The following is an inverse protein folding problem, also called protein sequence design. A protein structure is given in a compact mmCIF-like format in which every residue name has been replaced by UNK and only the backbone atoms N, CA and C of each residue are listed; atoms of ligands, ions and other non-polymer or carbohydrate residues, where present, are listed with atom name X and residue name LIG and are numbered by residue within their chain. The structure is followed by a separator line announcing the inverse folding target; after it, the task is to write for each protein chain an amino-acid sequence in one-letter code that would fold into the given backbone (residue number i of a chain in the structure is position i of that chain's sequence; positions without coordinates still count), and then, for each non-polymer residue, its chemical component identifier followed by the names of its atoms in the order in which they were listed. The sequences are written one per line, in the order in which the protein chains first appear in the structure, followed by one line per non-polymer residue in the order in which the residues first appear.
data_IF_131127465893
#
_entry.id   IF_131127465893
#
_cell.length_a   1.000
_cell.length_b   1.000
_cell.length_c   1.000
_cell.angle_alpha   90.00
_cell.angle_beta   90.00
_cell.angle_gamma   90.00
#
_symmetry.space_group_name_H-M   'P 1'
#
loop_
_entity.id
_entity.type
_entity.pdbx_description
1 polymer ?
#
# COMPACT_ATOMS: atom_id res chain seq x y z
N UNK A 1 10.55 -21.36 -16.66
CA UNK A 1 10.60 -21.01 -15.47
C UNK A 1 9.10 -21.30 -15.00
N UNK A 2 8.89 -21.78 -13.79
CA UNK A 2 7.29 -21.53 -12.87
C UNK A 2 7.65 -21.12 -11.52
N UNK A 3 7.37 -19.71 -11.77
CA UNK A 3 7.18 -18.72 -10.44
C UNK A 3 5.89 -19.15 -9.85
N UNK A 4 4.87 -19.79 -9.96
CA UNK A 4 4.20 -20.46 -9.07
C UNK A 4 4.01 -22.08 -8.89
N UNK A 5 5.15 -22.44 -8.95
CA UNK A 5 5.26 -23.61 -8.47
C UNK A 5 5.10 -23.92 -6.86
N UNK A 6 4.32 -24.77 -6.57
CA UNK A 6 3.69 -25.68 -5.18
C UNK A 6 5.06 -25.22 -3.80
N UNK A 7 6.48 -25.52 -4.67
CA UNK A 7 7.63 -25.59 -3.38
C UNK A 7 8.05 -24.55 -2.77
N UNK A 8 7.42 -23.33 -3.54
CA UNK A 8 7.55 -21.96 -3.52
C UNK A 8 6.95 -21.29 -2.11
N UNK A 9 5.38 -21.86 -2.12
CA UNK A 9 4.60 -21.69 -1.06
C UNK A 9 5.06 -21.97 0.27
N UNK A 10 6.22 -22.91 0.26
CA UNK A 10 6.78 -23.34 1.43
C UNK A 10 8.14 -23.04 1.79
N UNK A 11 9.13 -22.79 0.83
CA UNK A 11 10.43 -22.46 0.62
C UNK A 11 10.79 -21.50 1.01
N UNK A 12 9.37 -20.15 0.94
CA UNK A 12 9.77 -18.90 0.29
C UNK A 12 8.40 -18.14 0.40
N UNK A 13 7.56 -17.81 1.58
CA UNK A 13 6.10 -18.04 1.68
C UNK A 13 6.09 -16.51 1.74
N UNK A 14 7.31 -15.36 2.65
CA UNK A 14 7.18 -14.22 2.18
C UNK A 14 8.21 -13.15 1.68
N UNK A 15 8.47 -13.66 0.55
CA UNK A 15 9.67 -12.96 -0.08
C UNK A 15 9.78 -11.74 0.02
N UNK A 16 11.28 -11.16 -0.22
CA UNK A 16 11.37 -9.36 0.23
C UNK A 16 10.83 -8.97 -1.23
N UNK A 17 9.96 -8.08 -1.78
CA UNK A 17 9.08 -7.47 -2.44
C UNK A 17 10.54 -6.75 -3.02
N UNK A 18 11.65 -6.26 -2.73
CA UNK A 18 12.19 -5.39 -3.37
C UNK A 18 13.45 -6.50 -4.39
N UNK A 19 13.40 -7.45 -3.88
CA UNK A 19 14.49 -8.87 -4.21
C UNK A 19 13.82 -9.11 -5.75
N UNK A 20 12.48 -9.15 -5.20
CA UNK A 20 11.21 -10.10 -6.38
C UNK A 20 11.30 -8.73 -7.86
N UNK A 21 11.34 -7.41 -7.20
CA UNK A 21 11.48 -6.43 -8.17
C UNK A 21 12.26 -6.37 -9.29
N UNK A 22 13.65 -6.60 -8.12
CA UNK A 22 14.85 -6.53 -9.40
C UNK A 22 15.33 -7.62 -10.31
N UNK A 23 14.81 -9.22 -9.67
CA UNK A 23 14.92 -10.05 -9.99
C UNK A 23 13.68 -10.41 -11.55
N UNK A 24 12.44 -9.69 -11.18
CA UNK A 24 11.82 -9.59 -12.07
C UNK A 24 12.04 -8.67 -13.53
N UNK A 25 12.35 -7.76 -12.92
CA UNK A 25 12.91 -6.22 -13.74
C UNK A 25 14.13 -7.07 -14.43
N UNK A 26 15.12 -7.64 -14.01
CA UNK A 26 15.83 -8.29 -14.90
C UNK A 26 15.31 -9.52 -15.76
N UNK A 27 14.59 -10.41 -15.44
CA UNK A 27 14.10 -10.99 -16.07
C UNK A 27 12.92 -10.94 -17.36
N UNK A 28 12.33 -10.04 -17.31
CA UNK A 28 10.94 -9.87 -18.12
C UNK A 28 11.06 -8.31 -18.59
N UNK A 29 12.01 -7.65 -18.13
CA UNK A 29 11.77 -6.13 -18.58
C UNK A 29 12.99 -5.22 -19.10
N UNK A 30 14.32 -6.15 -18.80
CA UNK A 30 15.58 -6.09 -19.37
C UNK A 30 16.24 -4.85 -18.69
N UNK A 31 15.67 -4.79 -17.31
CA UNK A 31 16.55 -3.76 -16.48
C UNK A 31 16.11 -2.64 -16.58
N UNK A 32 14.74 -2.18 -17.48
CA UNK A 32 14.07 -0.60 -17.43
C UNK A 32 13.42 -0.26 -16.66
N UNK A 33 12.83 -0.77 -15.38
CA UNK A 33 12.21 -0.25 -14.38
C UNK A 33 13.49 0.23 -12.78
N UNK A 34 14.39 0.23 -13.15
CA UNK A 34 15.24 0.70 -12.05
C UNK A 34 15.11 2.36 -11.61
N UNK A 35 14.18 3.04 -12.48
CA UNK A 35 13.90 4.47 -12.09
C UNK A 35 12.27 4.08 -11.49
N UNK A 36 11.81 3.14 -11.25
CA UNK A 36 10.20 3.12 -10.42
C UNK A 36 10.53 2.25 -8.89
N UNK A 37 10.14 3.12 -7.87
CA UNK A 37 9.99 2.83 -6.79
C UNK A 37 9.12 1.67 -6.20
N UNK A 38 9.55 0.65 -5.85
CA UNK A 38 8.53 -0.07 -4.80
C UNK A 38 8.21 -0.22 -3.13
N UNK A 39 6.86 0.12 -2.70
CA UNK A 39 6.97 0.11 -1.27
C UNK A 39 5.74 -0.80 -0.90
N UNK A 40 5.81 -1.38 0.00
CA UNK A 40 4.46 -1.39 0.87
C UNK A 40 3.75 -0.62 1.95
N UNK A 41 2.48 -0.31 1.12
CA UNK A 41 1.15 0.20 1.68
C UNK A 41 0.64 -0.35 3.00
N UNK A 42 0.88 0.28 4.07
CA UNK A 42 -0.09 -0.49 5.58
C UNK A 42 -1.46 -0.14 5.49
N UNK A 43 -1.80 0.73 4.56
CA UNK A 43 -3.22 1.36 4.81
C UNK A 43 -3.97 1.24 3.64
N UNK A 44 -3.90 0.50 2.18
CA UNK A 44 -4.11 0.06 1.08
C UNK A 44 -5.19 -0.60 0.90
N UNK A 45 -6.30 -0.43 0.85
CA UNK A 45 -7.65 -1.85 1.21
C UNK A 45 -8.67 -1.87 0.34
N UNK A 46 -8.14 -0.56 -0.94
CA UNK A 46 -9.21 -1.25 -1.73
C UNK A 46 -8.38 -1.83 -3.11
N UNK A 47 -7.62 -2.17 -3.33
CA UNK A 47 -6.32 -2.70 -4.06
C UNK A 47 -5.51 -3.39 -3.62
N UNK A 48 -5.23 -4.55 -4.19
CA UNK A 48 -3.72 -4.96 -3.89
C UNK A 48 -2.53 -4.95 -4.14
N UNK A 49 -2.40 -4.18 -5.29
CA UNK A 49 -1.09 -3.20 -6.17
C UNK A 49 -1.94 -1.35 -6.39
N UNK A 50 -0.84 -1.21 -6.71
CA UNK A 50 -1.22 0.23 -7.39
C UNK A 50 0.02 0.99 -8.17
N UNK A 51 -0.02 1.14 -9.20
CA UNK A 51 0.66 1.90 -10.03
C UNK A 51 0.59 3.50 -10.17
N UNK A 52 1.23 4.11 -9.88
CA UNK A 52 0.88 6.02 -10.13
C UNK A 52 2.48 6.38 -10.68
N UNK A 53 2.21 6.94 -12.00
CA UNK A 53 3.11 7.50 -12.50
C UNK A 53 2.98 9.38 -12.88
N UNK A 54 4.10 9.88 -12.86
CA UNK A 54 3.89 11.48 -12.82
C UNK A 54 4.48 11.83 -13.92
N UNK A 55 3.75 12.36 -15.11
CA UNK A 55 4.22 12.43 -16.64
C UNK A 55 5.45 13.70 -16.45
N UNK A 56 5.08 14.64 -15.39
CA UNK A 56 6.31 15.64 -15.44
C UNK A 56 7.60 15.76 -14.79
N UNK A 57 7.58 14.44 -14.09
CA UNK A 57 9.14 14.36 -12.92
C UNK A 57 9.41 12.68 -14.00
N UNK A 58 8.69 12.32 -14.80
CA UNK A 58 9.31 11.07 -14.82
C UNK A 58 8.97 9.82 -13.60
N UNK A 59 8.56 10.06 -12.67
CA UNK A 59 8.43 9.36 -11.50
C UNK A 59 7.62 8.32 -11.69
N UNK A 60 7.53 7.44 -11.45
CA UNK A 60 7.20 5.80 -11.47
C UNK A 60 6.88 5.38 -10.04
N UNK A 61 6.00 5.16 -9.66
CA UNK A 61 5.96 4.19 -8.23
C UNK A 61 4.72 3.01 -8.40
N UNK A 62 5.24 1.58 -7.84
CA UNK A 62 4.47 0.95 -7.43
C UNK A 62 4.19 0.57 -5.80
N UNK A 63 2.96 0.52 -5.48
CA UNK A 63 2.79 0.30 -3.73
C UNK A 63 2.04 -1.43 -4.01
N UNK A 64 1.80 -1.83 -2.78
CA UNK A 64 1.74 -2.79 -2.64
C UNK A 64 0.86 -2.79 -1.43
N UNK A 65 -0.49 -3.75 -1.36
CA UNK A 65 -0.92 -3.81 0.24
C UNK A 65 -0.60 -4.67 1.06
N UNK A 66 -0.28 -4.30 2.15
CA UNK A 66 0.31 -5.01 3.12
C UNK A 66 -1.35 -5.96 3.79
N UNK A 67 -2.49 -4.79 3.36
CA UNK A 67 -3.67 -5.90 4.43
C UNK A 67 -3.87 -7.14 3.34
N UNK A 68 -3.78 -6.26 2.17
CA UNK A 68 -4.80 -7.21 1.27
C UNK A 68 -3.60 -9.03 0.86
N UNK A 69 -2.27 -8.40 1.08
CA UNK A 69 -1.50 -9.65 0.53
C UNK A 69 -0.98 -10.13 1.40
N UNK A 70 -0.52 -9.54 2.73
CA UNK A 70 0.59 -10.44 3.80
C UNK A 70 -0.03 -12.10 4.09
N UNK A 71 -1.17 -12.20 4.27
CA UNK A 71 -2.00 -12.95 4.56
C UNK A 71 -2.10 -14.38 3.55
N UNK A 72 -1.79 -13.81 2.46
CA UNK A 72 -2.12 -14.70 0.64
C UNK A 72 -1.17 -15.71 0.41
N UNK A 73 -1.73 -16.28 -0.29
CA UNK A 73 -0.39 -17.44 -1.24
C UNK A 73 0.70 -16.47 -1.40
N UNK A 74 1.54 -17.19 -1.67
CA UNK A 74 2.82 -16.19 -2.36
C UNK A 74 2.45 -16.08 -3.80
N UNK A 75 1.67 -16.83 -4.56
CA UNK A 75 1.23 -16.69 -5.81
C UNK A 75 0.75 -15.04 -5.90
N UNK A 76 -0.20 -14.84 -5.28
CA UNK A 76 -0.90 -13.92 -5.00
C UNK A 76 -0.34 -12.36 -5.50
N UNK A 77 1.12 -12.42 -4.36
CA UNK A 77 1.53 -11.06 -4.53
C UNK A 77 2.59 -11.74 -5.82
N UNK A 78 3.24 -12.52 -6.40
CA UNK A 78 3.96 -12.44 -7.64
C UNK A 78 3.05 -11.91 -8.36
N UNK A 79 1.77 -12.45 -9.00
CA UNK A 79 0.90 -11.86 -9.59
C UNK A 79 0.76 -10.64 -9.50
N UNK A 80 0.25 -10.07 -8.30
CA UNK A 80 -0.06 -8.90 -8.28
C UNK A 80 1.15 -7.75 -9.02
N UNK A 81 2.78 -7.95 -7.88
CA UNK A 81 3.73 -7.42 -8.54
C UNK A 81 4.01 -7.13 -9.64
N UNK A 82 3.85 -8.34 -10.72
CA UNK A 82 3.97 -8.19 -12.28
C UNK A 82 2.90 -7.48 -12.59
N UNK A 83 1.77 -7.65 -12.50
CA UNK A 83 0.73 -6.45 -13.00
C UNK A 83 1.07 -5.04 -13.10
N UNK A 84 1.18 -4.98 -11.59
CA UNK A 84 2.15 -3.69 -11.31
C UNK A 84 3.07 -3.25 -12.25
N UNK A 85 3.85 -3.83 -13.06
CA UNK A 85 5.53 -3.94 -13.38
C UNK A 85 5.21 -3.75 -14.67
N UNK A 86 3.90 -4.78 -15.03
CA UNK A 86 4.16 -3.85 -16.36
C UNK A 86 3.38 -2.86 -16.61
N UNK A 87 2.55 -2.14 -16.13
CA UNK A 87 1.70 -0.75 -15.52
C UNK A 87 3.10 -0.03 -16.03
N UNK A 88 4.38 0.02 -14.87
CA UNK A 88 5.13 0.87 -14.48
C UNK A 88 6.07 0.57 -16.26
N UNK A 89 6.35 -0.82 -16.63
CA UNK A 89 6.86 -0.68 -17.85
C UNK A 89 6.39 0.23 -19.21
N UNK A 90 4.89 0.36 -19.21
CA UNK A 90 4.25 0.62 -20.20
C UNK A 90 4.14 2.64 -19.92
N UNK A 91 4.21 2.92 -18.63
CA UNK A 91 4.23 4.48 -18.19
C UNK A 91 5.69 5.07 -18.85
N UNK A 92 6.70 4.36 -18.67
CA UNK A 92 8.13 4.14 -19.05
C UNK A 92 8.58 4.48 -20.23
N UNK A 93 8.19 3.44 -21.21
CA UNK A 93 8.37 2.73 -22.16
C UNK A 93 7.53 2.70 -22.91
N UNK A 94 6.36 3.07 -23.41
CA UNK A 94 5.58 2.67 -24.23
C UNK A 94 5.40 4.10 -25.37
N UNK A 95 5.60 4.24 -26.54
CA UNK A 95 5.68 5.66 -27.23
C UNK A 95 3.74 5.60 -27.45
N UNK A 96 3.06 4.44 -26.91
CA UNK A 96 1.77 4.75 -27.14
C UNK A 96 0.92 4.67 -25.76
N UNK A 97 0.70 6.18 -25.48
CA UNK A 97 -0.10 6.65 -24.38
C UNK A 97 -1.69 6.20 -24.63
N UNK A 98 -2.04 4.89 -24.53
CA UNK A 98 -3.60 3.94 -24.46
C UNK A 98 -4.05 4.51 -23.40
N UNK A 99 -5.31 5.31 -23.36
CA UNK A 99 -5.98 5.55 -22.42
C UNK A 99 -7.12 3.87 -21.57
N UNK A 100 -6.44 2.88 -22.44
CA UNK A 100 -7.21 1.77 -21.26
C UNK A 100 -6.01 1.13 -21.09
N UNK A 101 -6.63 1.09 -19.48
CA UNK A 101 -5.94 0.87 -18.30
C UNK A 101 -5.28 -0.91 -18.69
N UNK A 102 -5.69 -1.60 -19.33
CA UNK A 102 -5.22 -3.05 -20.11
C UNK A 102 -5.70 -3.29 -20.93
N UNK A 103 -4.91 -2.38 -21.94
CA UNK A 103 -5.21 -2.19 -23.75
C UNK A 103 -4.13 -3.68 -24.00
N UNK A 104 -4.01 -3.73 -25.86
CA UNK A 104 -3.66 -4.43 -25.96
C UNK A 104 -1.91 -4.67 -25.99
N UNK A 105 -1.23 -3.53 -25.64
CA UNK A 105 0.17 -3.65 -24.66
C UNK A 105 0.53 -4.18 -24.02
N UNK A 106 -0.57 -4.06 -22.47
CA UNK A 106 -0.69 -4.83 -21.22
C UNK A 106 -1.02 -5.96 -21.30
N UNK A 107 -1.90 -6.46 -21.98
CA UNK A 107 -2.35 -8.11 -22.29
C UNK A 107 -0.98 -8.72 -23.29
N UNK A 108 -0.21 -8.04 -24.18
CA UNK A 108 0.80 -9.00 -24.64
C UNK A 108 2.24 -9.27 -23.21
N UNK A 109 2.30 -8.01 -22.97
CA UNK A 109 3.19 -8.26 -21.73
C UNK A 109 2.78 -9.40 -20.76
N UNK A 110 1.61 -9.35 -19.96
CA UNK A 110 0.54 -10.20 -19.33
C UNK A 110 1.11 -11.65 -20.01
N UNK A 111 0.54 -12.09 -21.06
CA UNK A 111 0.54 -13.20 -21.69
C UNK A 111 1.80 -13.83 -22.18
N UNK A 112 2.60 -12.85 -22.45
CA UNK A 112 4.36 -12.90 -22.79
C UNK A 112 4.66 -13.68 -21.28
N UNK A 113 4.53 -13.03 -19.95
CA UNK A 113 5.03 -13.35 -18.58
C UNK A 113 5.19 -14.68 -18.45
N UNK A 114 3.52 -14.67 -18.54
CA UNK A 114 2.27 -15.96 -17.96
C UNK A 114 3.06 -17.25 -18.50
N UNK A 115 3.45 -17.21 -20.16
CA UNK A 115 3.83 -18.52 -21.25
C UNK A 115 5.23 -19.00 -20.35
N UNK A 116 6.18 -17.24 -19.99
CA UNK A 116 7.65 -17.76 -19.52
C UNK A 116 7.53 -18.35 -18.00
N UNK A 117 6.64 -17.99 -17.37
CA UNK A 117 7.20 -18.30 -15.99
C UNK A 117 5.75 -19.11 -15.14
N UNK A 118 5.10 -19.25 -16.24
CA UNK A 118 3.60 -20.23 -15.66
C UNK A 118 3.27 -19.28 -14.56
N UNK A 119 3.06 -18.04 -14.38
CA UNK A 119 2.15 -17.02 -13.72
C UNK A 119 0.77 -17.09 -14.11
N UNK A 120 -0.23 -16.47 -13.87
CA UNK A 120 -1.92 -16.16 -13.89
C UNK A 120 -1.73 -14.54 -13.58
N UNK A 121 -1.33 -14.21 -14.29
CA UNK A 121 -1.96 -12.63 -14.40
C UNK A 121 -3.15 -12.33 -14.97
N UNK A 122 -3.86 -11.60 -14.47
CA UNK A 122 -5.10 -11.20 -15.24
C UNK A 122 -5.24 -10.01 -14.94
N UNK A 123 -6.69 -8.96 -15.79
CA UNK A 123 -6.20 -8.02 -16.41
C UNK A 123 -7.78 -7.27 -15.22
N UNK A 124 -8.17 -8.49 -14.36
CA UNK A 124 -8.85 -7.45 -13.15
C UNK A 124 -8.10 -8.50 -11.79
N UNK A 125 -8.54 -8.08 -11.19
CA UNK A 125 -8.01 -8.34 -9.43
C UNK A 125 -9.45 -9.41 -9.25
N UNK A 126 -8.85 -10.41 -8.30
CA UNK A 126 -9.14 -11.57 -7.79
C UNK A 126 -9.64 -11.39 -6.29
N UNK A 127 -9.74 -9.87 -5.27
CA UNK A 127 -10.05 -9.90 -4.04
C UNK A 127 -11.21 -8.92 -3.43
N UNK A 128 -12.33 -8.78 -4.08
CA UNK A 128 -13.20 -8.31 -4.12
C UNK A 128 -14.04 -8.71 -2.85
N UNK A 129 -13.81 -10.02 -2.41
CA UNK A 129 -14.14 -10.40 -1.02
C UNK A 129 -13.94 -9.37 0.23
N UNK A 130 -12.16 -9.96 -0.16
CA UNK A 130 -10.93 -8.96 1.00
C UNK A 130 -11.21 -7.34 0.85
N UNK A 131 -11.54 -6.93 0.02
CA UNK A 131 -11.36 -5.66 0.15
C UNK A 131 -13.58 -4.91 0.30
N UNK A 132 -14.04 -5.86 0.27
CA UNK A 132 -15.73 -6.11 1.07
C UNK A 132 -15.35 -5.57 2.45
N UNK A 133 -14.54 -6.74 3.09
CA UNK A 133 -14.21 -7.08 4.39
C UNK A 133 -13.97 -6.12 4.99
N UNK A 134 -12.97 -4.90 4.14
CA UNK A 134 -12.05 -3.44 5.17
C UNK A 134 -13.05 -2.76 4.78
N UNK A 135 -14.21 -2.66 3.55
CA UNK A 135 -15.78 -1.71 4.26
C UNK A 135 -16.54 -1.70 5.37
N UNK A 136 -15.99 -1.27 6.12
CA UNK A 136 -16.73 -1.57 7.55
C UNK A 136 -17.64 -0.34 7.90
N UNK A 137 -17.23 1.33 7.62
CA UNK A 137 -18.04 2.16 7.33
C UNK A 137 -19.00 2.31 6.58
N UNK A 138 -20.81 2.22 7.03
CA UNK A 138 -21.85 2.45 5.73
C UNK A 138 -22.40 3.45 6.12
N UNK A 139 -23.11 3.98 5.10
CA UNK A 139 -23.95 5.17 4.94
C UNK A 139 -25.14 5.01 4.18
N UNK A 140 -26.10 5.50 4.67
CA UNK A 140 -27.29 5.28 3.43
C UNK A 140 -27.75 7.01 3.66
N UNK A 141 -28.24 6.76 2.31
CA UNK A 141 -29.13 8.05 1.61
C UNK A 141 -30.51 8.30 2.38
N UNK A 142 -31.02 9.25 2.44
CA UNK A 142 -32.41 9.29 2.79
C UNK A 142 -33.10 9.51 1.70
N UNK A 143 -33.14 9.78 0.50
CA UNK A 143 -33.14 10.05 -0.60
C UNK A 143 -33.85 9.14 -1.76
N UNK A 144 -34.36 9.73 -2.36
CA UNK A 144 -34.80 8.60 -4.12
C UNK A 144 -33.77 7.61 -4.25
N UNK A 145 -32.87 7.76 -4.37
CA UNK A 145 -31.88 7.20 -4.77
C UNK A 145 -31.57 5.54 -3.77
N UNK A 146 -31.98 5.47 -2.92
CA UNK A 146 -32.45 4.26 -2.21
C UNK A 146 -33.11 3.24 -2.77
N UNK A 147 -33.96 3.50 -4.07
CA UNK A 147 -34.96 2.80 -4.76
C UNK A 147 -34.28 2.72 -6.32
N UNK A 148 -32.89 3.38 -6.48
CA UNK A 148 -32.38 3.08 -8.10
C UNK A 148 -30.90 2.15 -7.59
N UNK A 149 -31.11 1.18 -8.87
CA UNK A 149 -29.59 0.19 -8.78
C UNK A 149 -28.43 1.16 -9.32
N UNK A 150 -27.32 0.75 -8.96
CA UNK A 150 -26.88 -0.80 -8.11
C UNK A 150 -26.86 -0.41 -6.70
N UNK A 151 -26.90 1.03 -6.39
CA UNK A 151 -26.29 0.67 -4.88
C UNK A 151 -27.43 0.77 -3.92
N UNK A 152 -28.25 1.30 -4.45
CA UNK A 152 -29.70 1.55 -3.70
C UNK A 152 -29.38 2.30 -2.45
N UNK A 153 -29.10 3.44 -2.99
CA UNK A 153 -28.62 4.99 -1.86
C UNK A 153 -27.63 4.49 -0.94
N UNK A 154 -26.59 3.19 -0.73
CA UNK A 154 -25.93 2.55 0.16
C UNK A 154 -24.44 3.02 -0.52
N UNK A 155 -23.51 3.70 0.45
CA UNK A 155 -22.10 4.02 0.19
C UNK A 155 -21.31 2.86 1.86
N UNK A 156 -20.43 2.15 1.16
CA UNK A 156 -19.38 1.56 2.09
C UNK A 156 -18.20 1.92 1.90
N UNK A 157 -17.37 2.32 3.00
CA UNK A 157 -16.08 2.33 2.98
C UNK A 157 -15.21 1.93 3.81
N UNK A 158 -13.77 2.14 3.62
CA UNK A 158 -12.86 1.49 4.78
C UNK A 158 -12.81 2.80 5.75
N UNK A 159 -12.87 3.78 5.21
CA UNK A 159 -12.42 5.26 5.99
C UNK A 159 -14.12 5.46 6.31
N UNK A 160 -13.58 6.42 7.80
CA UNK A 160 -14.75 6.85 8.15
C UNK A 160 -14.96 8.12 7.97
N UNK A 161 -15.21 8.14 6.18
CA UNK A 161 -14.87 9.46 5.56
C UNK A 161 -16.73 9.48 4.83
N UNK A 162 -17.35 10.41 5.57
CA UNK A 162 -19.17 10.31 5.12
C UNK A 162 -18.97 10.78 3.56
N UNK A 163 -19.69 10.21 2.83
CA UNK A 163 -20.30 11.27 1.21
C UNK A 163 -20.11 12.24 1.30
N UNK A 164 -19.88 13.12 0.74
CA UNK A 164 -19.54 14.44 0.51
C UNK A 164 -18.73 15.33 -0.80
N UNK A 165 -18.75 16.39 -1.10
CA UNK A 165 -18.29 16.90 -2.08
C UNK A 165 -16.91 16.82 -2.68
N UNK A 166 -16.17 15.93 -2.09
CA UNK A 166 -14.94 15.85 -2.46
C UNK A 166 -14.78 13.92 -3.16
N UNK A 167 -16.60 13.81 -3.49
CA UNK A 167 -16.39 12.72 -4.60
C UNK A 167 -16.86 12.86 -5.52
N UNK A 168 -16.27 12.38 -6.29
CA UNK A 168 -16.28 12.38 -8.25
C UNK A 168 -17.89 12.92 -8.70
N UNK A 169 -19.11 11.28 -7.82
CA UNK A 169 -19.92 11.35 -8.01
C UNK A 169 -20.80 12.30 -7.34
N UNK A 170 -20.69 13.23 -6.62
CA UNK A 170 -20.95 14.19 -5.44
C UNK A 170 -22.12 14.76 -6.05
N UNK A 171 -21.36 15.79 -6.77
CA UNK A 171 -22.60 16.72 -7.60
C UNK A 171 -23.21 16.32 -8.36
N UNK A 172 -23.48 15.14 -9.17
CA UNK A 172 -24.49 14.65 -9.42
C UNK A 172 -25.59 13.90 -8.75
N UNK A 173 -24.76 13.44 -7.87
CA UNK A 173 -25.88 13.15 -6.05
C UNK A 173 -26.88 13.90 -6.02
N UNK A 174 -25.93 15.06 -5.75
CA UNK A 174 -26.50 16.37 -5.11
C UNK A 174 -28.02 16.66 -6.05
N UNK A 175 -27.49 17.24 -8.06
CA UNK A 175 -28.62 17.19 -8.31
C UNK A 175 -29.97 16.27 -8.85
N UNK A 176 -29.72 14.71 -9.33
CA UNK A 176 -30.68 13.87 -9.43
C UNK A 176 -31.06 13.54 -7.61
N UNK A 177 -30.65 13.58 -6.62
CA UNK A 177 -31.23 13.10 -5.45
C UNK A 177 -31.65 13.83 -4.64
N UNK A 178 -30.80 14.38 -4.25
CA UNK A 178 -30.79 15.78 -3.18
C UNK A 178 -30.68 15.45 -1.72
N UNK A 179 -30.96 13.87 -1.50
CA UNK A 179 -30.79 13.37 -0.58
C UNK A 179 -29.45 13.40 0.41
N UNK A 180 -29.78 13.17 1.79
CA UNK A 180 -28.25 13.40 2.86
C UNK A 180 -28.15 11.51 3.23
N UNK A 181 -26.63 11.93 3.31
CA UNK A 181 -26.00 10.16 3.75
C UNK A 181 -25.94 10.49 5.10
N UNK A 182 -26.50 9.36 6.09
CA UNK A 182 -26.69 8.86 7.30
C UNK A 182 -25.38 7.86 7.68
N UNK A 183 -24.64 7.73 8.85
CA UNK A 183 -24.25 6.54 9.01
C UNK A 183 -25.14 5.31 9.92
N UNK A 184 -24.95 4.55 9.44
CA UNK A 184 -25.56 3.41 9.51
C UNK A 184 -25.00 2.08 9.87
N UNK A 185 -23.85 2.08 9.99
CA UNK A 185 -22.83 0.75 10.38
C UNK A 185 -21.43 1.57 10.65
N UNK A 186 -21.06 1.19 12.37
CA UNK A 186 -19.71 1.30 12.52
C UNK A 186 -18.71 -0.06 12.58
N UNK A 187 -17.16 -0.34 12.25
CA UNK A 187 -16.72 -1.40 12.63
C UNK A 187 -17.12 -2.06 14.02
N UNK A 188 -16.93 -3.18 14.05
CA UNK A 188 -16.91 -4.21 15.47
C UNK A 188 -15.71 -2.95 16.13
N UNK A 189 -15.92 -2.96 17.52
CA UNK A 189 -15.34 -2.46 18.32
C UNK A 189 -14.34 -3.62 18.42
N UNK A 190 -12.59 -3.15 18.35
CA UNK A 190 -11.56 -3.80 19.18
C UNK A 190 -12.00 -4.51 20.43
N UNK A 191 -11.59 -5.64 21.00
CA UNK A 191 -12.10 -6.23 22.54
C UNK A 191 -11.89 -5.06 23.50
N UNK A 192 -10.39 -4.43 23.37
CA UNK A 192 -9.59 -3.61 24.65
C UNK A 192 -11.10 -2.23 24.81
N UNK A 193 -11.26 -1.75 23.65
CA UNK A 193 -12.06 -0.77 23.42
C UNK A 193 -14.04 -0.79 23.74
N UNK A 194 -13.79 -2.14 23.47
CA UNK A 194 -15.15 -2.49 23.92
C UNK A 194 -15.55 -2.82 25.42
N UNK A 195 -14.29 -3.15 26.32
CA UNK A 195 -14.46 -3.32 28.09
C UNK A 195 -14.06 -1.85 28.37
N UNK A 196 -13.55 -0.29 27.55
CA UNK A 196 -13.70 1.02 27.81
C UNK A 196 -14.77 1.45 27.82
N UNK A 197 -15.77 1.14 26.50
CA UNK A 197 -16.71 1.63 26.42
C UNK A 197 -18.31 1.03 27.19
N UNK A 198 -18.08 -0.26 28.00
CA UNK A 198 -18.53 -0.69 29.04
C UNK A 198 -18.53 -0.14 30.04
N UNK A 199 -16.97 -0.36 30.44
CA UNK A 199 -16.66 1.00 32.28
C UNK A 199 -17.01 2.10 31.56
N UNK A 200 -17.25 3.46 31.12
CA UNK A 200 -17.66 4.21 30.98
C UNK A 200 -19.21 4.97 30.88
N UNK A 201 -19.61 3.84 30.38
CA UNK A 201 -21.48 3.13 30.94
C UNK A 201 -21.78 3.22 31.60
N UNK A 202 -21.07 2.27 32.63
CA UNK A 202 -21.32 1.72 33.93
C UNK A 202 -21.03 3.15 35.25
N UNK A 203 -19.61 3.71 34.67
CA UNK A 203 -19.26 4.37 35.22
C UNK A 203 -20.64 5.83 35.67
N UNK A 204 -21.24 5.87 34.90
CA UNK A 204 -22.22 6.85 34.51
C UNK A 204 -23.43 6.64 35.91
N UNK A 205 -23.64 5.02 36.05
CA UNK A 205 -24.70 4.90 36.62
C UNK A 205 -24.73 4.04 38.56
N UNK A 206 -23.84 4.01 38.62
CA UNK A 206 -23.36 4.08 39.77
C UNK A 206 -22.59 4.72 41.28
N UNK A 207 -23.14 5.79 42.21
CA UNK A 207 -22.55 5.89 43.33
C UNK A 207 -23.07 4.77 44.14
N UNK A 208 -22.13 4.20 44.54
CA UNK A 208 -22.69 2.87 45.73
C UNK A 208 -21.61 1.20 45.72
N UNK A 209 -20.43 1.86 46.46
CA UNK A 209 -19.45 0.87 46.98
C UNK A 209 -20.07 -0.28 47.06
N UNK A 210 -20.05 -1.38 46.49
CA UNK A 210 -19.36 -3.04 47.20
C UNK A 210 -18.43 -3.57 46.48
N UNK A 211 -17.57 -4.10 47.63
CA UNK A 211 -16.58 -4.73 47.04
C UNK A 211 -16.76 -6.45 46.85
N UNK A 212 -16.23 -6.76 45.58
CA UNK A 212 -16.85 -8.23 45.46
C UNK A 212 -15.16 -8.90 45.09
N UNK A 213 -14.53 -9.51 45.98
CA UNK A 213 -13.66 -10.19 45.80
C UNK A 213 -13.57 -11.86 44.76
N UNK A 214 -12.75 -11.34 43.95
CA UNK A 214 -12.84 -12.73 42.47
C UNK A 214 -11.59 -13.17 43.08
N UNK A 215 -12.69 -15.22 43.10
CA UNK A 215 -11.38 -15.99 43.37
C UNK A 215 -10.54 -16.36 42.35
N UNK A 216 -9.19 -16.60 42.99
CA UNK A 216 -7.83 -16.58 41.97
C UNK A 216 -8.14 -18.03 41.01
N UNK A 217 -7.61 -18.25 39.95
CA UNK A 217 -7.58 -19.10 38.95
C UNK A 217 -6.75 -20.36 39.43
N UNK A 218 -6.06 -19.91 40.82
CA UNK A 218 -5.08 -21.06 41.01
C UNK A 218 -5.44 -21.87 41.86
N UNK A 219 -7.12 -22.10 41.71
CA UNK A 219 -7.48 -23.62 42.15
C UNK A 219 -7.74 -24.30 40.99
N UNK A 220 -7.50 -24.16 39.38
CA UNK A 220 -7.86 -24.93 38.63
C UNK A 220 -5.76 -25.67 38.15
N UNK A 221 -5.12 -25.71 39.20
CA UNK A 221 -3.71 -25.80 38.91
C UNK A 221 -3.55 -27.49 40.13
N UNK A 222 -3.58 -28.40 39.75
CA UNK A 222 -2.83 -29.62 41.07
C UNK A 222 -1.52 -29.00 41.39
N UNK A 223 -1.22 -29.14 42.76
CA UNK A 223 -0.29 -28.44 43.70
C UNK A 223 0.70 -29.11 43.10
N UNK A 224 1.52 -28.91 42.08
CA UNK A 224 3.15 -29.43 41.86
C UNK A 224 3.81 -29.64 43.07
N UNK A 225 4.12 -31.31 42.91
CA UNK A 225 5.31 -31.83 44.37
C UNK A 225 6.35 -30.76 43.84
N UNK A 226 7.07 -30.58 45.50
CA UNK A 226 8.16 -29.65 45.78
C UNK A 226 9.11 -30.24 44.43
N UNK A 227 9.65 -29.68 44.51
CA UNK A 227 11.17 -30.36 43.40
C UNK A 227 12.15 -29.28 44.21
N UNK A 228 12.86 -30.02 44.89
CA UNK A 228 14.24 -29.51 45.83
C UNK A 228 15.18 -28.51 45.04
N UNK A 229 15.10 -27.71 46.07
CA UNK A 229 16.32 -26.25 45.97
C UNK A 229 17.31 -26.27 45.01
N UNK A 230 17.46 -25.72 43.99
CA UNK A 230 18.50 -25.43 43.65
C UNK A 230 19.26 -24.96 44.08
N UNK A 231 21.19 -24.19 44.56
CA UNK A 231 22.00 -23.26 45.66
C UNK A 231 21.74 -22.52 44.82
N UNK A 232 22.31 -21.13 45.63
CA UNK A 232 21.84 -19.68 44.86
C UNK A 232 23.80 -19.83 43.93
N UNK A 233 23.07 -19.35 42.85
CA UNK A 233 24.46 -18.31 42.28
C UNK A 233 24.38 -17.06 42.34
N UNK A 234 25.49 -16.54 42.99
CA UNK A 234 25.74 -15.12 43.11
C UNK A 234 25.06 -14.28 41.77
N UNK A 235 24.82 -13.11 41.74
CA UNK A 235 25.19 -12.03 40.98
C UNK A 235 26.26 -11.25 41.12
N UNK A 236 26.84 -11.08 40.17
CA UNK A 236 28.29 -10.07 39.52
C UNK A 236 27.63 -8.85 39.44
N UNK A 237 27.56 -7.45 39.89
CA UNK A 237 27.58 -6.55 38.75
C UNK A 237 28.89 -6.16 37.75
N UNK A 238 29.06 -5.22 36.63
CA UNK A 238 29.95 -4.08 36.79
C UNK A 238 30.89 -4.26 35.88
N UNK A 239 31.10 -3.06 35.07
CA UNK A 239 31.93 -2.19 34.35
C UNK A 239 33.11 -2.71 33.56
N UNK A 240 32.76 -1.84 32.04
CA UNK A 240 33.38 -0.90 31.25
C UNK A 240 35.32 -0.68 31.55
N UNK A 241 35.67 -0.62 30.45
CA UNK A 241 36.70 -0.03 29.79
C UNK A 241 37.83 -0.18 29.14
N UNK A 242 38.20 0.16 27.92
CA UNK A 242 39.55 0.49 27.40
C UNK A 242 40.26 -0.51 26.43
N UNK A 243 41.36 -0.07 25.52
CA UNK A 243 41.69 0.89 24.69
C UNK A 243 41.90 0.47 23.41
N UNK A 244 42.60 1.69 22.92
CA UNK A 244 44.26 1.43 22.09
C UNK A 244 43.38 0.73 20.42
N UNK A 245 43.57 1.23 19.53
CA UNK A 245 44.67 2.45 19.02
C UNK A 245 44.46 2.96 17.14
N UNK A 246 45.12 3.97 17.31
CA UNK A 246 45.15 4.86 15.88
C UNK A 246 45.83 4.66 15.22
N UNK A 247 46.05 4.72 13.73
CA UNK A 247 47.26 4.95 13.09
C UNK A 247 46.91 5.58 11.97
N UNK A 248 47.51 6.91 11.80
CA UNK A 248 47.33 7.58 10.78
C UNK A 248 48.46 7.97 9.47
N UNK A 249 47.89 8.02 8.39
CA UNK A 249 48.46 9.10 7.28
C UNK A 249 49.72 8.41 6.85
N UNK A 250 50.65 9.18 5.36
CA UNK A 250 49.84 10.39 4.03
C UNK A 250 50.25 9.97 2.67
N UNK A 251 49.99 11.16 1.95
CA UNK A 251 49.85 11.92 0.45
C UNK A 251 50.08 11.75 -0.47
N UNK A 252 49.03 12.41 -0.93
CA UNK A 252 48.63 12.86 -2.51
C UNK A 252 49.97 13.41 -3.42
N UNK A 253 50.66 14.05 -4.06
CA UNK A 253 49.31 14.69 -5.47
C UNK A 253 50.52 14.56 -6.86
N UNK A 254 49.14 14.77 -8.00
CA UNK A 254 49.42 15.73 -9.13
C UNK A 254 48.74 15.84 -10.14
N UNK A 255 48.04 16.73 -10.38
CA UNK A 255 47.55 17.27 -11.79
C UNK A 255 48.74 18.02 -12.63
N UNK A 256 48.86 19.16 -13.79
CA UNK A 256 47.74 19.57 -14.19
C UNK A 256 47.73 19.37 -16.04
N UNK A 257 47.52 20.64 -17.10
CA UNK A 257 47.57 20.96 -18.40
C UNK A 257 46.54 20.42 -19.18
N UNK A 258 45.72 20.93 -19.93
CA UNK A 258 45.39 22.47 -20.40
C UNK A 258 44.44 22.92 -21.86
N UNK A 259 43.84 23.88 -21.61
CA UNK A 259 43.63 24.91 -22.74
C UNK A 259 42.73 24.30 -23.47
N UNK A 260 41.34 25.25 -23.44
CA UNK A 260 41.59 26.90 -23.53
C UNK A 260 41.04 27.44 -25.36
N UNK A 261 40.08 28.01 -25.52
CA UNK A 261 39.73 29.82 -26.02
C UNK A 261 38.34 29.35 -26.97
N UNK A 262 37.88 30.49 -26.71
CA UNK A 262 37.27 31.68 -27.12
C UNK A 262 36.92 31.76 -28.70
N UNK A 263 36.02 32.01 -29.12
CA UNK A 263 34.99 33.25 -29.21
C UNK A 263 33.83 33.05 -30.35
N UNK A 264 33.01 34.14 -30.48
CA UNK A 264 32.57 35.23 -31.16
C UNK A 264 30.81 34.94 -30.96
N UNK A 265 30.50 36.50 -30.64
CA UNK A 265 29.10 36.98 -30.44
C UNK A 265 28.78 37.33 -31.86
N UNK A 266 26.88 37.69 -31.74
CA UNK A 266 26.38 38.76 -32.06
C UNK A 266 25.01 38.10 -33.07
N UNK A 267 23.54 38.75 -33.36
CA UNK A 267 23.05 39.66 -32.45
C UNK A 267 21.53 39.37 -32.96
N UNK A 268 20.69 39.39 -31.65
CA UNK A 268 19.45 40.47 -31.72
C UNK A 268 18.26 39.73 -32.13
N UNK A 269 17.11 39.02 -31.39
CA UNK A 269 16.05 38.81 -31.74
C UNK A 269 15.36 39.46 -30.37
N UNK A 270 14.26 40.09 -30.64
CA UNK A 270 13.93 40.80 -29.28
C UNK A 270 12.34 39.89 -29.23
N UNK A 271 12.13 39.79 -27.50
CA UNK A 271 10.85 38.80 -27.46
C UNK A 271 10.36 39.75 -26.61
N UNK A 272 8.72 40.16 -26.56
CA UNK A 272 7.90 40.36 -25.60
C UNK A 272 7.95 39.71 -24.51
N UNK A 273 7.09 40.25 -23.34
CA UNK A 273 7.55 40.19 -21.93
C UNK A 273 6.14 38.57 -21.56
N UNK A 274 7.02 37.66 -21.20
CA UNK A 274 6.18 35.97 -20.25
C UNK A 274 4.90 36.74 -19.70
N UNK A 275 3.69 36.26 -20.00
CA UNK A 275 2.50 36.25 -18.99
C UNK A 275 2.73 35.22 -18.32
N UNK A 276 2.48 35.73 -17.03
CA UNK A 276 2.31 34.82 -15.77
C UNK A 276 1.46 33.48 -16.16
N UNK A 277 1.98 32.47 -16.48
CA UNK A 277 1.22 31.12 -16.64
C UNK A 277 1.56 30.67 -15.03
N UNK A 278 0.45 30.76 -14.35
CA UNK A 278 -0.04 29.62 -13.26
C UNK A 278 0.34 28.17 -13.31
N UNK A 279 0.62 27.76 -12.79
CA UNK A 279 1.37 26.35 -13.22
C UNK A 279 -0.01 25.55 -12.86
N UNK A 280 -0.31 24.76 -13.63
CA UNK A 280 -2.54 24.08 -13.84
C UNK A 280 -1.46 22.63 -13.30
N UNK A 281 -2.23 21.95 -12.50
CA UNK A 281 -2.10 20.68 -12.26
C UNK A 281 -1.40 19.71 -12.24
N UNK A 282 -0.48 19.21 -11.52
CA UNK A 282 -0.20 18.29 -11.37
C UNK A 282 -0.40 16.93 -11.82
N UNK A 283 -0.70 16.51 -13.17
CA UNK A 283 -1.48 15.50 -13.29
C UNK A 283 -1.01 13.97 -13.43
N UNK A 284 -0.68 13.23 -12.17
CA UNK A 284 -0.80 11.94 -11.82
C UNK A 284 -1.55 11.15 -12.08
N UNK A 285 -1.41 10.27 -13.25
CA UNK A 285 -2.15 9.12 -13.48
C UNK A 285 -1.59 7.62 -12.58
N UNK A 286 -3.06 7.79 -12.27
CA UNK A 286 -3.04 6.81 -11.16
C UNK A 286 -3.88 5.64 -12.04
N UNK A 287 -3.27 4.78 -11.94
CA UNK A 287 -4.06 3.07 -12.44
C UNK A 287 -4.71 2.22 -11.04
N UNK A 288 -5.62 3.13 -10.80
CA UNK A 288 -6.18 2.51 -9.81
C UNK A 288 -7.01 0.98 -10.16
N UNK A 289 -6.68 0.10 -9.33
CA UNK A 289 -6.65 -1.31 -9.39
C UNK A 289 -8.83 -1.54 -8.92
N UNK A 290 -9.21 -0.73 -9.00
CA UNK A 290 -10.54 -0.97 -8.37
C UNK A 290 -11.83 -0.37 -9.68
N UNK A 291 -11.24 -0.50 -11.08
CA UNK A 291 -12.15 -0.49 -12.30
C UNK A 291 -13.30 -1.69 -11.73
N UNK A 292 -14.61 -0.90 -12.26
CA UNK A 292 -15.42 -1.73 -11.69
C UNK A 292 -16.10 -2.85 -12.61
N UNK A 293 -15.99 -4.11 -11.63
CA UNK A 293 -17.28 -4.63 -11.64
C UNK A 293 -18.38 -3.95 -12.02
N UNK A 294 -18.68 -4.35 -13.08
CA UNK A 294 -20.33 -4.31 -13.56
C UNK A 294 -20.75 -5.52 -13.45
N UNK A 295 -21.70 -6.33 -12.55
CA UNK A 295 -22.17 -7.23 -12.32
C UNK A 295 -22.99 -7.80 -13.42
N UNK A 296 -22.97 -8.79 -13.85
CA UNK A 296 -24.04 -10.09 -14.67
C UNK A 296 -24.54 -10.44 -12.86
#
# INVERSE_FOLDING_TARGET
MNLLAEEYEYLDPTPDVRSLFQEYDALFFDGLLQGCEIKWSPRMTLCAGLCSFQPATGFCSIRLSQPLLQLRPRSDLVNTLLHEMIHAFLFLHSPMRDHEDHGPQFQYHMHRINNLAQTRITVFHTFHDEVDTYRVHWWKCNGPCQRRPPYFGMVKRAMNRPPGPRDSWWTKHEQECGGTYTKVRDPPLKPRNAHKMERNVAKKVKIGSVERHQPSIAAFFPPHAPQPAQPPVKSMDSMASTDTTAMETPLEPATPLGSAQLCHRSRTAVHPPPTEIQPKDDDVVIIDLTSMSDSD
#
